data_IF_733300078989
#
_entry.id   IF_733300078989
#
_cell.length_a   1.000
_cell.length_b   1.000
_cell.length_c   1.000
_cell.angle_alpha   90.00
_cell.angle_beta   90.00
_cell.angle_gamma   90.00
#
_symmetry.space_group_name_H-M   'P 1'
#
loop_
_entity.id
_entity.type
_entity.pdbx_description
1 polymer ?
#
# COMPACT_ATOMS: atom_id res chain seq x y z
N UNK A 1 4.74 3.06 22.21
CA UNK A 1 3.89 2.33 23.07
C UNK A 1 2.42 1.99 22.59
N UNK A 2 1.78 2.61 21.88
CA UNK A 2 0.58 2.46 21.68
C UNK A 2 -0.35 2.30 20.67
N UNK A 3 0.72 1.82 19.23
CA UNK A 3 -0.32 1.65 17.92
C UNK A 3 -0.61 -0.17 18.03
N UNK A 4 0.45 -0.73 19.19
CA UNK A 4 -0.03 -2.04 19.05
C UNK A 4 -1.35 -2.28 20.05
N UNK A 5 -1.67 -1.79 20.78
CA UNK A 5 -3.09 -2.10 21.09
C UNK A 5 -4.84 -2.01 20.28
N UNK A 6 -4.20 -1.31 19.36
CA UNK A 6 -5.62 -0.59 18.49
C UNK A 6 -5.77 -2.21 17.69
N UNK A 7 -4.43 -2.93 17.20
CA UNK A 7 -4.64 -4.21 16.08
C UNK A 7 -5.21 -5.04 16.94
N UNK A 8 -4.93 -4.86 18.17
CA UNK A 8 -5.41 -6.73 18.90
C UNK A 8 -7.46 -6.70 19.06
N UNK A 9 -7.90 -5.47 19.01
CA UNK A 9 -9.41 -5.61 18.38
C UNK A 9 -10.20 -5.99 17.33
N UNK A 10 -9.54 -6.44 16.30
CA UNK A 10 -9.33 -6.64 15.07
C UNK A 10 -9.68 -7.57 14.99
N UNK A 11 -8.57 -8.17 15.26
CA UNK A 11 -8.08 -9.59 15.33
C UNK A 11 -8.72 -11.15 16.01
N UNK A 12 -9.37 -10.48 17.00
CA UNK A 12 -9.77 -11.17 18.18
C UNK A 12 -11.03 -12.39 17.81
N UNK A 13 -11.38 -12.60 16.43
CA UNK A 13 -11.96 -13.37 16.18
C UNK A 13 -11.38 -14.39 14.88
N UNK A 14 -10.66 -14.85 14.54
CA UNK A 14 -10.01 -15.53 14.07
C UNK A 14 -9.26 -16.84 14.55
N UNK A 15 -9.84 -18.16 14.70
CA UNK A 15 -9.44 -19.17 15.12
C UNK A 15 -8.12 -19.97 14.48
N UNK A 16 -7.22 -19.66 15.45
CA UNK A 16 -5.93 -20.66 15.14
C UNK A 16 -4.84 -20.54 13.85
N UNK A 17 -4.07 -19.75 13.91
CA UNK A 17 -3.20 -20.12 12.86
C UNK A 17 -1.77 -20.14 14.08
N UNK A 18 -0.95 -21.34 12.97
CA UNK A 18 -0.23 -22.07 13.57
C UNK A 18 1.57 -21.16 13.36
N UNK A 19 1.93 -21.08 14.45
CA UNK A 19 2.87 -19.73 13.99
C UNK A 19 4.50 -20.65 13.24
N UNK A 20 4.60 -20.98 11.99
CA UNK A 20 5.64 -21.25 11.78
C UNK A 20 6.98 -20.38 12.10
N UNK A 21 7.66 -20.93 12.29
CA UNK A 21 9.02 -20.41 12.38
C UNK A 21 9.30 -19.25 11.23
N UNK A 22 9.11 -17.96 11.40
CA UNK A 22 9.55 -16.91 10.40
C UNK A 22 10.61 -16.59 9.56
N UNK A 23 10.47 -16.45 8.27
CA UNK A 23 11.99 -16.40 7.81
C UNK A 23 12.62 -14.67 8.49
N UNK A 24 13.89 -14.49 8.44
CA UNK A 24 14.15 -13.78 8.81
C UNK A 24 14.09 -12.41 7.32
N UNK A 25 13.56 -10.93 7.76
CA UNK A 25 13.90 -10.29 6.66
C UNK A 25 15.05 -9.78 6.02
N UNK A 26 16.17 -9.67 6.60
CA UNK A 26 17.98 -9.53 6.69
C UNK A 26 18.19 -10.55 6.96
N UNK A 27 19.37 -11.41 6.00
CA UNK A 27 20.19 -12.38 6.54
C UNK A 27 21.82 -12.14 6.10
N UNK A 28 22.48 -11.98 7.01
CA UNK A 28 23.95 -12.18 6.51
C UNK A 28 24.07 -13.09 6.54
N UNK A 29 25.12 -14.19 5.88
CA UNK A 29 26.02 -14.97 5.86
C UNK A 29 27.33 -14.61 6.00
N UNK A 30 28.03 -14.53 7.00
CA UNK A 30 29.53 -13.92 6.84
C UNK A 30 30.75 -15.02 7.24
N UNK A 31 31.35 -15.28 6.47
CA UNK A 31 32.46 -16.35 6.35
C UNK A 31 34.04 -15.81 6.09
N UNK A 32 35.01 -16.43 7.36
CA UNK A 32 36.44 -15.75 7.29
C UNK A 32 37.53 -15.92 6.22
N UNK A 33 38.07 -14.70 5.07
CA UNK A 33 38.36 -15.32 4.75
C UNK A 33 39.25 -16.25 4.69
N UNK A 34 39.43 -17.44 3.87
CA UNK A 34 40.77 -18.77 3.67
C UNK A 34 40.42 -19.70 4.35
N UNK A 35 39.49 -19.37 5.65
CA UNK A 35 38.92 -20.57 6.48
C UNK A 35 37.40 -20.67 6.42
N UNK A 36 36.93 -21.11 5.41
CA UNK A 36 34.90 -21.81 4.91
C UNK A 36 34.73 -22.05 6.34
N UNK A 37 35.27 -22.92 7.09
CA UNK A 37 34.90 -23.75 8.25
C UNK A 37 34.20 -22.55 9.60
N UNK A 38 34.55 -21.24 9.61
CA UNK A 38 34.02 -20.34 10.37
C UNK A 38 33.29 -19.61 9.71
N UNK A 39 32.13 -19.73 9.62
CA UNK A 39 31.11 -19.15 8.92
C UNK A 39 30.05 -18.61 10.15
N UNK A 40 29.06 -17.48 9.92
CA UNK A 40 28.13 -17.30 10.60
C UNK A 40 26.79 -16.95 10.05
N UNK A 41 25.40 -17.24 9.92
CA UNK A 41 24.56 -16.65 9.72
C UNK A 41 23.47 -16.26 10.84
N UNK A 42 22.93 -14.89 10.72
CA UNK A 42 22.75 -13.62 11.38
C UNK A 42 21.89 -13.23 10.63
N UNK A 43 19.94 -13.38 11.11
CA UNK A 43 19.17 -12.70 10.77
C UNK A 43 19.06 -11.48 11.77
N UNK A 44 17.43 -10.83 10.74
CA UNK A 44 17.70 -9.68 11.77
C UNK A 44 16.27 -8.88 11.24
N UNK A 45 15.31 -8.23 11.86
CA UNK A 45 14.05 -7.48 11.41
C UNK A 45 14.68 -6.12 11.01
N UNK A 46 15.96 -5.44 11.33
CA UNK A 46 16.70 -3.97 10.82
C UNK A 46 18.11 -4.17 10.26
N UNK A 47 17.86 -3.72 8.50
CA UNK A 47 18.93 -3.93 8.00
C UNK A 47 19.83 -2.94 8.83
N UNK A 48 19.43 -1.53 9.18
CA UNK A 48 20.55 -0.75 9.80
C UNK A 48 21.12 -1.22 10.83
N UNK A 49 20.70 -1.83 11.73
CA UNK A 49 21.22 -2.60 12.92
C UNK A 49 22.01 -3.46 13.01
N UNK A 50 21.66 -4.36 11.67
CA UNK A 50 22.31 -5.76 11.21
C UNK A 50 23.55 -5.06 10.27
N UNK A 51 23.43 -4.41 9.73
CA UNK A 51 24.67 -3.69 9.04
C UNK A 51 25.68 -3.49 10.43
N UNK A 52 25.36 -2.12 10.81
CA UNK A 52 26.18 -1.87 12.31
C UNK A 52 26.99 -2.70 13.41
N UNK A 53 26.06 -3.92 13.15
CA UNK A 53 26.90 -4.93 13.98
C UNK A 53 27.86 -5.80 13.22
N UNK A 54 27.46 -5.81 11.65
CA UNK A 54 28.81 -6.24 11.00
C UNK A 54 29.65 -5.86 11.33
N UNK A 55 29.64 -4.65 10.98
CA UNK A 55 30.70 -3.47 10.80
C UNK A 55 31.98 -3.29 12.19
N UNK A 56 30.85 -3.47 12.84
CA UNK A 56 31.96 -3.09 14.55
C UNK A 56 32.01 -4.49 15.01
N UNK A 57 32.25 -5.42 14.24
CA UNK A 57 32.27 -6.99 14.40
C UNK A 57 31.44 -7.21 15.98
N UNK A 58 30.18 -6.57 16.19
CA UNK A 58 29.73 -7.12 17.51
C UNK A 58 28.49 -8.13 17.13
N UNK A 59 28.12 -8.58 18.85
CA UNK A 59 27.93 -9.96 18.87
C UNK A 59 27.95 -11.17 18.19
N UNK A 60 27.26 -11.67 17.74
CA UNK A 60 27.95 -13.03 16.66
C UNK A 60 29.15 -12.52 15.99
N UNK A 61 29.39 -11.78 14.96
CA UNK A 61 30.01 -11.30 14.34
C UNK A 61 31.67 -11.09 14.80
N UNK A 62 31.53 -10.94 16.04
CA UNK A 62 32.72 -10.75 16.82
C UNK A 62 33.56 -12.32 16.61
N UNK A 63 33.48 -13.13 16.15
CA UNK A 63 34.54 -14.17 15.76
C UNK A 63 34.87 -13.41 14.68
N UNK A 64 34.92 -12.45 13.51
CA UNK A 64 36.30 -12.11 12.95
C UNK A 64 36.92 -10.40 13.31
N UNK A 65 36.68 -10.35 14.44
CA UNK A 65 37.34 -9.35 15.09
C UNK A 65 39.01 -9.47 14.86
N UNK A 66 39.40 -8.23 13.84
CA UNK A 66 40.70 -8.61 13.66
C UNK A 66 40.94 -9.77 12.27
N UNK A 67 40.24 -9.82 11.57
CA UNK A 67 40.07 -11.15 10.61
C UNK A 67 39.09 -10.38 9.65
N UNK A 68 39.96 -10.68 8.69
CA UNK A 68 38.90 -10.39 6.85
C UNK A 68 37.94 -11.06 7.00
N UNK A 69 36.89 -11.09 6.03
CA UNK A 69 36.07 -11.80 6.04
C UNK A 69 34.75 -11.56 4.68
N UNK A 70 34.12 -12.31 3.58
CA UNK A 70 33.16 -12.08 3.33
C UNK A 70 32.08 -12.37 3.64
N UNK A 71 30.79 -11.21 2.93
CA UNK A 71 29.84 -11.47 3.81
C UNK A 71 28.83 -11.23 2.28
N UNK A 72 27.49 -12.33 2.65
CA UNK A 72 26.35 -12.09 1.81
C UNK A 72 25.50 -11.68 2.30
N UNK A 73 24.39 -10.55 1.77
CA UNK A 73 23.13 -9.97 2.43
C UNK A 73 22.15 -10.57 1.58
N UNK A 74 21.18 -11.36 2.33
CA UNK A 74 19.57 -11.48 1.27
C UNK A 74 18.89 -10.23 2.07
N UNK A 75 18.42 -9.78 1.30
CA UNK A 75 17.24 -8.77 1.71
C UNK A 75 15.84 -8.80 0.85
N UNK A 76 15.01 -8.79 2.35
CA UNK A 76 13.65 -9.07 1.73
C UNK A 76 13.58 -10.52 1.07
N UNK A 77 13.97 -11.57 0.95
CA UNK A 77 14.00 -12.52 0.45
C UNK A 77 14.13 -12.59 -1.26
N UNK A 78 15.24 -11.11 -1.32
CA UNK A 78 16.18 -11.20 -2.31
C UNK A 78 17.66 -11.76 -1.97
N UNK A 79 18.27 -13.23 -2.52
CA UNK A 79 19.05 -14.04 -2.50
C UNK A 79 20.49 -13.03 -2.87
N UNK A 80 21.48 -12.81 -1.99
CA UNK A 80 22.74 -12.12 -2.38
C UNK A 80 22.71 -11.24 -2.38
N UNK A 81 21.89 -10.03 -2.43
CA UNK A 81 21.25 -8.86 -3.04
C UNK A 81 22.59 -7.68 -2.73
N UNK A 82 23.24 -8.12 -1.49
CA UNK A 82 24.49 -7.25 -1.34
C UNK A 82 25.45 -8.40 -0.66
N UNK A 83 26.89 -8.15 -1.62
CA UNK A 83 28.01 -8.64 -1.41
C UNK A 83 28.92 -7.48 -0.54
N UNK A 84 29.86 -8.13 0.49
CA UNK A 84 30.67 -7.12 1.11
C UNK A 84 31.34 -8.07 1.58
N UNK A 85 32.81 -7.38 1.33
CA UNK A 85 34.15 -7.94 1.86
C UNK A 85 34.61 -6.67 2.77
N UNK A 86 35.48 -7.55 4.16
CA UNK A 86 36.28 -6.50 4.72
C UNK A 86 37.79 -7.15 5.18
N UNK A 87 38.70 -6.23 4.75
CA UNK A 87 39.95 -6.36 4.67
C UNK A 87 40.72 -5.74 5.43
N UNK A 88 42.13 -6.06 6.14
CA UNK A 88 42.99 -5.07 6.75
C UNK A 88 43.47 -4.30 5.98
N UNK A 89 44.36 -3.08 6.87
CA UNK A 89 44.77 -2.09 6.04
C UNK A 89 46.47 -2.20 6.36
N UNK A 90 47.09 -2.79 5.74
CA UNK A 90 48.90 -2.91 5.96
C UNK A 90 49.09 -1.99 6.66
N UNK A 91 50.31 -2.10 7.80
CA UNK A 91 50.62 -0.67 9.00
C UNK A 91 49.31 0.03 10.09
N UNK A 92 48.31 -0.43 10.07
CA UNK A 92 46.88 -0.26 11.34
C UNK A 92 46.35 -1.73 11.63
N UNK A 93 46.22 -1.28 12.70
CA UNK A 93 45.70 -2.27 13.38
C UNK A 93 44.49 -2.07 13.77
N UNK A 94 43.89 -0.95 13.19
CA UNK A 94 42.45 -0.70 13.98
C UNK A 94 41.89 -0.36 12.64
N UNK A 95 42.23 0.01 11.55
CA UNK A 95 41.92 0.27 10.50
C UNK A 95 41.77 -0.77 9.31
N UNK A 96 40.30 -0.68 8.93
CA UNK A 96 39.88 -1.95 7.94
C UNK A 96 39.19 -0.83 6.28
N UNK A 97 39.43 -1.62 5.46
CA UNK A 97 38.58 -1.72 4.04
C UNK A 97 37.39 -2.55 4.22
N UNK A 98 36.34 -1.99 4.12
CA UNK A 98 34.80 -2.54 3.53
C UNK A 98 34.59 -2.23 2.38
N UNK A 99 34.56 -3.43 1.42
CA UNK A 99 34.25 -3.51 0.09
C UNK A 99 32.70 -3.68 -0.16
N UNK A 100 31.76 -3.02 -0.74
CA UNK A 100 30.53 -3.74 -1.10
C UNK A 100 30.84 -3.03 -2.31
N UNK A 101 29.96 -4.69 -3.18
CA UNK A 101 30.37 -4.89 -4.49
C UNK A 101 29.16 -5.99 -4.66
N UNK A 102 28.56 -6.30 -6.04
CA UNK A 102 27.87 -6.91 -6.49
C UNK A 102 26.29 -6.65 -5.92
N UNK A 103 25.93 -5.25 -6.17
CA UNK A 103 24.77 -4.70 -5.16
C UNK A 103 23.85 -5.21 -6.53
N UNK A 104 22.74 -5.52 -6.04
CA UNK A 104 21.30 -5.67 -7.07
C UNK A 104 21.06 -4.57 -7.73
N UNK A 105 20.51 -4.40 -9.16
CA UNK A 105 20.33 -3.29 -9.99
C UNK A 105 21.60 -2.43 -10.30
N UNK A 106 22.76 -3.11 -9.51
CA UNK A 106 23.71 -1.77 -9.94
C UNK A 106 25.12 -2.14 -10.58
N UNK A 107 25.68 -1.94 -12.13
CA UNK A 107 26.27 -2.91 -12.69
C UNK A 107 27.65 -2.55 -12.71
N UNK A 108 28.48 -3.61 -11.64
CA UNK A 108 29.59 -3.32 -11.22
C UNK A 108 29.79 -2.61 -10.02
N UNK A 109 29.05 -1.60 -10.20
CA UNK A 109 29.55 -0.77 -8.90
C UNK A 109 30.70 -0.96 -7.74
N UNK A 110 31.17 -0.47 -7.33
CA UNK A 110 32.37 -0.89 -5.70
C UNK A 110 32.30 0.08 -5.14
N UNK A 111 31.66 0.02 -3.86
CA UNK A 111 32.12 1.51 -3.04
C UNK A 111 33.17 0.35 -1.72
N UNK A 112 33.96 1.37 -1.41
CA UNK A 112 34.67 1.26 -0.81
C UNK A 112 34.85 2.53 0.66
N UNK A 113 34.51 1.69 1.52
CA UNK A 113 34.19 2.66 2.80
C UNK A 113 35.91 1.90 3.79
N UNK A 114 36.37 3.31 4.36
CA UNK A 114 37.84 2.59 5.21
C UNK A 114 37.86 3.61 6.41
N UNK A 115 38.26 2.98 7.51
CA UNK A 115 37.78 3.58 8.47
C UNK A 115 38.10 2.53 9.77
N UNK A 116 37.77 2.84 10.90
CA UNK A 116 37.79 2.03 12.66
C UNK A 116 36.52 1.19 12.95
N UNK A 117 36.52 0.33 13.35
CA UNK A 117 35.00 -0.13 12.97
C UNK A 117 33.60 0.71 13.30
N UNK A 118 33.97 1.31 14.51
CA UNK A 118 32.90 2.47 14.77
C UNK A 118 32.49 3.26 13.14
N UNK A 119 33.38 4.10 12.76
CA UNK A 119 33.92 4.60 11.64
C UNK A 119 32.86 3.77 10.60
N UNK A 120 33.33 2.67 10.26
CA UNK A 120 33.14 1.61 9.32
C UNK A 120 31.07 1.37 9.42
N UNK A 121 30.48 1.40 10.74
CA UNK A 121 29.42 0.82 10.89
C UNK A 121 28.78 2.43 10.35
N UNK A 122 29.02 3.40 10.70
CA UNK A 122 28.40 4.59 10.87
C UNK A 122 28.51 5.00 9.13
N UNK A 123 29.37 4.83 8.20
CA UNK A 123 29.42 5.14 6.90
C UNK A 123 28.71 3.71 5.85
N UNK A 124 28.30 2.68 6.70
CA UNK A 124 27.79 1.48 6.16
C UNK A 124 26.29 1.75 6.20
N UNK A 125 25.92 2.14 7.62
CA UNK A 125 24.49 3.08 7.41
C UNK A 125 24.27 4.05 7.06
N UNK A 126 24.96 5.20 6.27
CA UNK A 126 25.00 6.56 5.91
C UNK A 126 25.17 5.75 4.07
N UNK A 127 25.67 4.87 3.84
CA UNK A 127 25.69 4.32 2.29
C UNK A 127 24.57 3.75 2.07
N UNK A 128 23.52 3.50 3.33
CA UNK A 128 21.91 2.93 2.64
C UNK A 128 21.21 4.16 2.77
N UNK A 129 21.43 5.01 3.24
CA UNK A 129 20.58 5.99 3.85
C UNK A 129 20.75 7.17 3.18
N UNK A 130 21.95 7.18 2.76
CA UNK A 130 22.16 8.82 2.34
C UNK A 130 23.37 8.69 1.08
N UNK A 131 24.46 8.16 0.97
CA UNK A 131 25.07 8.29 0.12
C UNK A 131 25.05 7.47 -1.16
N UNK A 132 25.35 7.87 -2.66
CA UNK A 132 25.37 7.19 -3.50
C UNK A 132 23.73 6.66 -4.00
N UNK A 133 23.09 7.94 -4.18
CA UNK A 133 21.59 7.52 -4.01
C UNK A 133 21.19 7.43 -5.44
N UNK A 134 21.86 7.32 -6.60
CA UNK A 134 21.69 6.50 -7.56
C UNK A 134 21.88 4.82 -7.99
N UNK A 135 23.32 4.65 -6.77
CA UNK A 135 23.09 3.38 -6.44
C UNK A 135 21.91 2.37 -6.16
N UNK A 136 21.54 3.42 -4.55
CA UNK A 136 20.37 3.47 -3.86
C UNK A 136 18.97 3.06 -4.66
N UNK A 137 18.89 3.98 -5.20
CA UNK A 137 17.98 3.77 -6.36
C UNK A 137 17.55 2.44 -7.26
N UNK A 138 19.10 2.77 -8.04
CA UNK A 138 18.86 1.00 -9.07
C UNK A 138 18.84 -0.31 -7.79
N UNK A 139 19.32 -0.09 -6.67
CA UNK A 139 18.89 -1.19 -6.39
C UNK A 139 17.83 -1.22 -5.62
N UNK A 140 17.21 -0.48 -4.99
CA UNK A 140 15.52 -0.50 -4.63
C UNK A 140 14.66 -0.77 -5.41
N UNK A 141 14.90 -0.14 -6.51
CA UNK A 141 14.25 -0.86 -8.00
C UNK A 141 14.10 -2.47 -8.15
N UNK A 142 15.42 -3.03 -8.83
CA UNK A 142 15.38 -4.21 -8.42
C UNK A 142 15.21 -5.14 -7.36
N UNK A 143 15.07 -4.74 -6.29
CA UNK A 143 14.59 -5.04 -4.86
C UNK A 143 12.85 -5.21 -5.44
N UNK A 144 11.99 -4.01 -5.82
CA UNK A 144 10.92 -3.92 -6.09
C UNK A 144 10.35 -5.04 -6.98
N UNK A 145 11.05 -5.16 -8.01
CA UNK A 145 10.95 -6.46 -9.32
C UNK A 145 10.73 -7.57 -8.59
N UNK A 146 12.14 -8.10 -7.53
CA UNK A 146 11.69 -9.41 -6.59
C UNK A 146 11.58 -9.78 -5.38
N UNK A 147 10.98 -8.58 -4.67
CA UNK A 147 10.79 -8.66 -3.33
C UNK A 147 9.46 -9.24 -3.19
N UNK A 148 8.47 -9.99 -2.80
CA UNK A 148 7.02 -9.94 -2.61
C UNK A 148 6.93 -9.10 -1.15
N UNK A 149 7.98 -8.29 -0.38
CA UNK A 149 7.43 -7.61 0.55
C UNK A 149 8.25 -5.89 0.04
N UNK A 150 8.38 -6.03 -0.73
CA UNK A 150 9.08 -4.41 -0.85
C UNK A 150 7.90 -3.66 -0.63
N UNK A 151 8.62 -2.21 -0.55
CA UNK A 151 7.75 -1.46 0.55
C UNK A 151 7.37 -0.28 -0.87
N UNK A 152 8.25 0.29 -1.75
CA UNK A 152 7.64 1.15 -2.26
C UNK A 152 6.82 0.63 -3.47
N UNK A 153 7.20 -0.38 -3.90
CA UNK A 153 6.23 -0.91 -5.50
C UNK A 153 6.56 -2.65 -5.41
N UNK A 154 5.56 -3.10 -6.53
CA UNK A 154 6.06 -4.23 -6.93
C UNK A 154 4.96 -5.48 -6.43
N UNK A 155 4.19 -5.29 -4.97
CA UNK A 155 3.56 -5.95 -4.43
C UNK A 155 2.01 -5.48 -3.92
N UNK A 156 1.17 -6.26 -3.22
CA UNK A 156 -0.36 -5.96 -2.72
C UNK A 156 0.08 -4.77 -1.67
N UNK A 157 1.11 -4.95 -0.99
CA UNK A 157 1.29 -3.41 0.40
C UNK A 157 1.78 -2.47 -0.25
N UNK A 158 2.88 -2.32 -0.83
CA UNK A 158 3.85 -1.42 -1.65
C UNK A 158 2.73 -0.41 -1.79
N UNK A 159 3.79 1.08 -1.68
CA UNK A 159 2.82 2.52 -1.94
C UNK A 159 2.00 2.23 -3.32
N UNK A 160 2.55 2.16 -4.31
CA UNK A 160 2.24 2.36 -5.88
C UNK A 160 0.66 1.33 -5.65
N UNK A 161 0.42 0.22 -5.24
CA UNK A 161 -0.77 -0.72 -4.67
C UNK A 161 -1.87 -0.06 -4.15
N UNK A 162 -1.54 0.52 -2.79
CA UNK A 162 -2.21 1.35 -2.03
C UNK A 162 -2.52 2.52 -2.67
N UNK A 163 -1.91 3.27 -3.09
CA UNK A 163 -2.51 4.53 -3.89
C UNK A 163 -3.59 4.10 -5.22
N UNK A 164 -3.10 2.97 -5.97
CA UNK A 164 -3.86 2.80 -7.01
C UNK A 164 -5.38 2.10 -6.19
N UNK A 165 -5.28 1.41 -5.63
CA UNK A 165 -6.74 0.78 -4.28
C UNK A 165 -6.96 1.79 -3.72
N UNK A 166 -6.39 3.02 -3.17
CA UNK A 166 -7.60 4.35 -2.56
C UNK A 166 -8.33 4.76 -3.64
N UNK A 167 -7.87 5.04 -4.99
CA UNK A 167 -8.75 5.51 -6.07
C UNK A 167 -9.67 4.56 -6.70
N UNK A 168 -9.48 3.37 -6.71
CA UNK A 168 -10.06 2.12 -7.56
C UNK A 168 -10.98 1.86 -6.32
N UNK A 169 -11.21 1.88 -5.03
CA UNK A 169 -11.89 1.67 -4.38
C UNK A 169 -13.05 2.67 -3.95
N UNK A 170 -12.86 3.69 -4.28
CA UNK A 170 -13.57 5.11 -3.85
C UNK A 170 -14.25 5.14 -4.93
N UNK A 171 -13.67 5.63 -7.07
CA UNK A 171 -14.47 5.69 -7.74
C UNK A 171 -15.05 4.36 -8.97
N UNK A 172 -14.36 3.36 -8.50
CA UNK A 172 -14.84 2.31 -9.26
C UNK A 172 -15.69 1.56 -8.76
N UNK A 173 -15.10 0.44 -7.25
CA UNK A 173 -15.67 -0.59 -6.59
C UNK A 173 -16.72 -0.06 -6.24
N UNK A 174 -16.64 0.80 -5.08
CA UNK A 174 -17.58 1.46 -4.39
C UNK A 174 -18.18 3.63 -4.84
N UNK A 175 -17.67 3.39 -6.39
CA UNK A 175 -18.33 4.71 -6.81
C UNK A 175 -19.86 4.61 -6.40
N UNK A 176 -20.98 3.73 -5.89
CA UNK A 176 -22.59 3.64 -5.41
C UNK A 176 -22.18 4.74 -3.87
N UNK A 177 -21.01 4.50 -3.48
CA UNK A 177 -21.07 5.61 -2.05
C UNK A 177 -20.54 7.01 -2.67
N UNK A 178 -20.50 7.30 -3.40
CA UNK A 178 -19.82 8.99 -3.56
C UNK A 178 -21.43 9.63 -3.94
N UNK A 179 -21.55 11.00 -3.99
CA UNK A 179 -22.69 11.40 -4.18
C UNK A 179 -22.81 11.89 -5.69
N UNK A 180 -21.52 12.40 -5.72
CA UNK A 180 -21.31 12.11 -7.62
C UNK A 180 -22.75 11.23 -8.46
N UNK A 181 -22.01 9.92 -8.10
CA UNK A 181 -22.73 9.14 -8.34
C UNK A 181 -24.29 8.44 -7.49
N UNK A 182 -24.67 8.74 -6.20
CA UNK A 182 -25.67 8.69 -5.38
C UNK A 182 -26.88 9.56 -5.87
N UNK A 183 -26.58 10.65 -7.30
CA UNK A 183 -28.02 11.58 -7.52
C UNK A 183 -29.14 11.02 -7.75
N UNK A 184 -28.50 9.32 -8.64
CA UNK A 184 -29.81 8.64 -8.50
C UNK A 184 -30.72 8.94 -7.31
N UNK A 185 -30.52 8.74 -5.78
CA UNK A 185 -31.47 8.61 -4.78
C UNK A 185 -31.83 9.71 -4.61
N UNK A 186 -31.64 11.26 -4.93
CA UNK A 186 -31.90 12.47 -4.34
C UNK A 186 -33.08 12.60 -5.30
N UNK A 187 -33.45 12.15 -6.64
CA UNK A 187 -34.62 12.51 -7.36
C UNK A 187 -35.61 11.97 -7.21
N UNK A 188 -35.77 11.16 -5.83
CA UNK A 188 -37.08 10.62 -5.62
C UNK A 188 -37.75 11.06 -4.55
N UNK A 189 -37.64 12.87 -4.43
CA UNK A 189 -38.60 13.41 -3.28
C UNK A 189 -39.24 14.00 -4.52
N UNK A 190 -40.62 14.17 -4.50
CA UNK A 190 -41.54 14.87 -5.36
C UNK A 190 -41.28 16.33 -5.17
N UNK A 191 -40.79 17.17 -6.14
CA UNK A 191 -40.57 18.55 -6.20
C UNK A 191 -41.09 19.50 -5.86
N UNK A 192 -42.52 18.98 -5.45
CA UNK A 192 -44.04 19.76 -5.02
C UNK A 192 -43.88 19.44 -3.15
N UNK A 193 -44.00 18.38 -3.24
CA UNK A 193 -43.95 18.30 -1.58
C UNK A 193 -42.89 18.18 -1.00
N UNK A 194 -41.62 17.63 -1.40
CA UNK A 194 -40.19 16.97 -0.73
C UNK A 194 -40.34 15.66 -0.23
N UNK A 195 -41.55 14.88 -0.68
CA UNK A 195 -41.78 13.34 0.73
C UNK A 195 -41.11 12.44 -0.24
N UNK A 196 -40.22 11.37 -0.30
CA UNK A 196 -40.17 10.22 -0.92
C UNK A 196 -41.39 9.80 -2.17
N UNK A 197 -40.98 9.49 -3.12
CA UNK A 197 -42.32 8.87 -3.94
C UNK A 197 -41.86 7.14 -3.47
N UNK A 198 -43.22 7.02 -3.13
CA UNK A 198 -43.58 5.49 -2.21
C UNK A 198 -44.44 4.89 -3.64
N UNK A 199 -43.23 4.31 -4.49
CA UNK A 199 -43.51 3.26 -5.63
C UNK A 199 -43.17 1.87 -4.96
N UNK A 200 -42.69 1.03 -3.56
CA UNK A 200 -42.96 0.00 -2.99
C UNK A 200 -40.85 -0.54 -3.63
N UNK A 201 -40.31 0.57 -4.18
CA UNK A 201 -39.01 -0.27 -4.11
C UNK A 201 -38.34 0.35 -3.49
N UNK A 202 -37.40 -0.64 -2.15
CA UNK A 202 -36.72 -0.22 -1.34
C UNK A 202 -35.28 0.34 -1.91
N UNK A 203 -35.21 1.86 -1.77
CA UNK A 203 -33.77 2.51 -2.25
C UNK A 203 -33.37 2.68 -1.06
N UNK A 204 -31.73 2.70 -1.18
CA UNK A 204 -30.84 3.39 -0.12
C UNK A 204 -30.41 4.53 -0.60
N UNK A 205 -30.53 5.78 -0.33
CA UNK A 205 -29.87 6.87 -0.29
C UNK A 205 -28.29 7.07 0.24
N UNK A 206 -27.20 6.63 -0.53
CA UNK A 206 -26.44 6.56 -0.14
C UNK A 206 -25.90 8.15 0.16
N UNK A 207 -25.73 8.63 1.31
CA UNK A 207 -24.54 10.02 1.17
C UNK A 207 -25.26 11.36 1.77
N UNK A 208 -26.85 11.59 0.77
CA UNK A 208 -27.45 12.80 0.47
C UNK A 208 -28.61 13.17 0.78
N UNK A 209 -28.42 13.96 2.31
CA UNK A 209 -29.86 14.65 2.69
C UNK A 209 -29.34 15.83 1.77
N UNK A 210 -30.94 16.21 1.02
CA UNK A 210 -31.19 17.19 -0.09
C UNK A 210 -30.46 18.04 0.15
N UNK A 211 -29.21 18.30 -0.23
CA UNK A 211 -28.56 20.47 -0.20
C UNK A 211 -28.45 20.24 -1.77
N UNK A 212 -28.94 21.10 -2.10
CA UNK A 212 -29.73 21.84 -3.49
C UNK A 212 -28.39 21.86 -4.06
N UNK A 213 -27.58 22.87 -3.55
CA UNK A 213 -25.97 22.49 -4.04
C UNK A 213 -25.24 23.17 -2.97
N UNK A 214 -23.64 22.87 -3.25
CA UNK A 214 -22.60 23.01 -2.35
C UNK A 214 -22.88 22.18 -0.69
N UNK A 215 -23.52 21.10 -0.78
CA UNK A 215 -22.94 19.33 0.16
C UNK A 215 -21.60 19.15 0.43
N UNK A 216 -21.38 18.74 1.61
CA UNK A 216 -19.66 18.12 1.75
C UNK A 216 -20.50 16.95 2.10
N UNK A 217 -19.61 15.51 1.73
CA UNK A 217 -19.36 14.15 2.26
C UNK A 217 -18.31 13.82 2.80
N UNK A 218 -18.15 13.87 4.06
CA UNK A 218 -16.79 13.27 4.91
C UNK A 218 -16.50 11.54 4.53
N UNK A 219 -15.42 11.21 4.18
CA UNK A 219 -15.90 9.35 4.49
C UNK A 219 -14.65 8.82 5.11
N UNK A 220 -14.71 8.23 5.51
CA UNK A 220 -13.74 7.14 6.42
C UNK A 220 -13.25 5.58 6.23
N UNK A 221 -12.39 5.43 5.89
CA UNK A 221 -12.17 3.78 5.53
C UNK A 221 -11.28 3.20 6.84
N UNK A 222 -11.35 2.21 7.21
CA UNK A 222 -10.71 1.25 8.02
C UNK A 222 -10.34 0.10 7.07
N UNK A 223 -9.00 -0.15 7.36
CA UNK A 223 -8.73 -1.72 6.80
C UNK A 223 -7.57 -2.34 7.74
N UNK A 224 -8.10 -4.36 8.02
CA UNK A 224 -6.99 -4.39 8.71
C UNK A 224 -6.50 -5.90 8.00
N UNK A 225 -5.51 -6.23 7.69
CA UNK A 225 -5.11 -7.52 7.05
C UNK A 225 -4.02 -8.26 7.87
N UNK A 226 -4.44 -10.14 7.83
CA UNK A 226 -2.88 -10.23 7.88
C UNK A 226 -2.38 -10.92 6.55
N UNK A 227 -1.04 -10.81 6.25
CA UNK A 227 -0.24 -11.50 5.58
C UNK A 227 0.35 -12.25 5.26
N UNK A 228 0.63 -13.02 4.18
CA UNK A 228 1.67 -13.93 4.14
C UNK A 228 2.56 -13.41 2.78
N UNK A 229 3.45 -13.27 2.71
CA UNK A 229 4.05 -12.73 1.04
C UNK A 229 5.63 -13.47 1.36
N UNK A 230 5.36 -14.78 0.23
CA UNK A 230 6.79 -15.87 0.19
C UNK A 230 6.63 -16.40 1.21
N UNK A 231 7.97 -16.33 2.03
CA UNK A 231 8.00 -17.29 3.39
C UNK A 231 7.83 -16.23 4.43
N UNK A 232 7.29 -15.13 3.91
CA UNK A 232 7.20 -13.97 5.49
C UNK A 232 5.81 -14.05 5.70
N UNK A 233 5.44 -13.32 7.17
CA UNK A 233 4.32 -13.10 8.06
C UNK A 233 4.19 -11.83 8.24
N UNK A 234 3.14 -11.15 8.10
CA UNK A 234 2.64 -9.93 8.88
C UNK A 234 1.21 -9.45 8.80
N UNK A 235 1.33 -8.14 9.33
CA UNK A 235 -0.41 -7.32 9.19
C UNK A 235 0.03 -6.13 8.45
N UNK A 236 -1.30 -6.01 7.96
CA UNK A 236 -1.49 -4.37 7.43
C UNK A 236 -2.79 -3.90 8.19
N UNK A 237 -2.70 -2.06 8.18
CA UNK A 237 -3.51 -1.40 8.41
C UNK A 237 -3.80 -0.18 7.45
N UNK A 238 -5.00 0.36 6.90
CA UNK A 238 -4.99 1.07 6.28
C UNK A 238 -5.84 2.44 7.08
N UNK A 239 -5.68 3.88 7.25
CA UNK A 239 -6.92 4.55 7.72
C UNK A 239 -7.19 5.75 6.63
N UNK A 240 -8.31 5.79 6.23
CA UNK A 240 -8.49 7.03 4.78
C UNK A 240 -8.84 7.52 5.15
N UNK A 241 -9.09 9.14 5.06
CA UNK A 241 -9.85 10.17 5.35
C UNK A 241 -10.26 10.93 3.94
N UNK A 242 -11.53 11.13 3.70
CA UNK A 242 -11.57 11.60 2.14
C UNK A 242 -12.59 12.82 2.53
N UNK A 243 -12.83 13.84 1.90
CA UNK A 243 -14.05 14.84 2.01
C UNK A 243 -14.24 15.14 0.62
N UNK A 244 -15.69 15.08 -0.38
CA UNK A 244 -15.84 15.32 -1.40
C UNK A 244 -17.00 16.60 -1.22
N UNK A 245 -16.21 17.89 -1.97
CA UNK A 245 -17.11 18.68 -2.33
C UNK A 245 -17.51 18.70 -3.82
N UNK A 246 -19.27 19.14 -3.81
CA UNK A 246 -20.17 18.72 -4.87
C UNK A 246 -19.94 20.40 -5.25
N UNK A 247 -20.16 20.32 -6.90
CA UNK A 247 -19.43 21.78 -7.47
C UNK A 247 -20.82 21.68 -8.11
N UNK A 248 -21.19 20.58 -8.72
CA UNK A 248 -22.40 20.66 -10.16
C UNK A 248 -22.87 19.26 -9.65
N UNK A 249 -24.16 18.91 -10.83
CA UNK A 249 -24.88 17.57 -10.70
C UNK A 249 -23.68 16.85 -11.42
N UNK A 250 -23.01 16.98 -12.25
CA UNK A 250 -21.65 16.12 -13.35
C UNK A 250 -20.85 16.37 -12.85
N UNK A 251 -20.30 17.45 -11.62
CA UNK A 251 -18.70 17.64 -10.99
C UNK A 251 -18.83 17.53 -9.64
N UNK A 252 -17.79 16.53 -9.08
CA UNK A 252 -17.41 17.03 -8.10
C UNK A 252 -15.66 17.10 -7.76
N UNK A 253 -15.36 17.47 -6.79
CA UNK A 253 -13.83 17.67 -6.26
C UNK A 253 -13.58 16.80 -4.90
N UNK A 254 -12.52 15.77 -4.82
CA UNK A 254 -12.56 14.55 -3.87
C UNK A 254 -10.99 15.42 -3.51
N UNK A 255 -11.06 15.30 -2.05
CA UNK A 255 -9.60 15.75 -1.45
C UNK A 255 -9.26 14.13 -0.48
N UNK A 256 -8.23 13.67 -0.61
CA UNK A 256 -7.93 12.30 0.14
C UNK A 256 -6.82 12.17 0.79
N UNK A 257 -6.89 11.73 2.13
CA UNK A 257 -5.73 11.47 2.71
C UNK A 257 -5.38 10.23 3.22
N UNK A 258 -4.89 8.99 2.24
CA UNK A 258 -4.93 7.44 2.81
C UNK A 258 -3.31 7.35 3.68
N UNK A 259 -3.31 6.60 5.20
CA UNK A 259 -2.37 6.29 6.19
C UNK A 259 -2.19 4.93 6.07
N UNK A 260 -1.38 4.68 5.74
CA UNK A 260 -1.18 3.16 6.19
C UNK A 260 -0.08 2.74 7.18
N UNK A 261 0.09 1.59 7.22
CA UNK A 261 1.26 1.21 7.89
C UNK A 261 0.93 -0.49 8.20
N UNK A 262 2.39 -0.93 7.77
CA UNK A 262 2.36 -2.55 7.81
C UNK A 262 3.71 -3.00 8.68
N UNK A 263 3.46 -4.22 8.93
CA UNK A 263 4.55 -5.20 10.07
C UNK A 263 4.67 -6.16 9.22
N UNK A 264 6.47 -6.58 8.16
CA UNK A 264 6.15 -7.52 8.21
C UNK A 264 7.52 -8.28 8.66
N UNK A 265 7.28 -9.41 9.35
CA UNK A 265 8.82 -9.50 10.27
C UNK A 265 9.01 -9.30 11.17
N UNK A 266 8.45 -8.14 12.10
CA UNK A 266 8.70 -6.94 12.61
C UNK A 266 9.34 -5.79 12.43
N UNK A 267 9.22 -6.00 10.99
CA UNK A 267 9.92 -4.32 10.20
C UNK A 267 8.56 -3.35 10.03
N UNK A 268 8.78 -2.18 10.41
CA UNK A 268 7.61 -1.61 10.30
C UNK A 268 7.60 -0.85 9.09
N UNK A 269 6.54 -0.44 8.17
CA UNK A 269 7.08 0.67 7.18
C UNK A 269 5.16 1.54 7.25
N UNK A 270 5.58 2.74 7.09
CA UNK A 270 4.49 4.01 7.01
C UNK A 270 4.55 4.47 5.54
N UNK A 271 3.20 4.74 5.32
CA UNK A 271 2.75 5.29 4.07
C UNK A 271 1.84 6.54 4.69
N UNK A 272 1.75 7.67 3.84
CA UNK A 272 0.98 8.55 3.72
C UNK A 272 0.25 9.00 2.37
N UNK A 273 -0.32 9.79 1.59
CA UNK A 273 -1.09 9.92 0.63
C UNK A 273 -1.82 11.26 0.67
N UNK A 274 -1.75 11.75 -0.34
CA UNK A 274 -2.32 13.39 -0.44
C UNK A 274 -3.17 13.02 -1.95
N UNK A 275 -4.18 12.74 -1.85
CA UNK A 275 -5.38 12.42 -3.63
C UNK A 275 -6.01 13.79 -3.59
N UNK A 276 -5.86 14.44 -5.11
CA UNK A 276 -6.86 14.86 -5.46
C UNK A 276 -7.78 14.46 -6.66
N UNK A 277 -9.06 14.08 -6.68
CA UNK A 277 -9.75 13.27 -7.59
C UNK A 277 -11.36 14.28 -8.39
N UNK A 278 -11.51 14.42 -9.62
CA UNK A 278 -12.38 15.07 -10.37
C UNK A 278 -13.12 13.92 -10.20
N UNK A 279 -14.05 13.81 -9.68
CA UNK A 279 -15.20 13.11 -10.47
C UNK A 279 -16.51 13.62 -11.62
N UNK A 280 -16.15 12.82 -12.86
CA UNK A 280 -17.65 13.27 -13.58
C UNK A 280 -18.43 12.51 -14.25
N UNK A 281 -19.74 12.99 -13.94
CA UNK A 281 -20.73 11.85 -14.31
C UNK A 281 -21.12 12.26 -15.65
N UNK A 282 -20.99 11.40 -16.82
CA UNK A 282 -20.69 11.71 -18.30
C UNK A 282 -22.36 11.08 -18.50
N UNK A 283 -22.57 10.13 -17.74
CA UNK A 283 -24.31 9.44 -18.16
C UNK A 283 -24.80 9.32 -16.49
N UNK A 284 -25.95 9.90 -16.31
CA UNK A 284 -26.99 10.33 -14.97
C UNK A 284 -28.11 9.03 -15.75
N UNK A 285 -28.70 8.54 -14.79
CA UNK A 285 -30.41 8.04 -14.78
C UNK A 285 -30.96 9.15 -14.28
N UNK A 286 -32.17 8.71 -15.12
CA UNK A 286 -33.17 9.94 -15.74
C UNK A 286 -33.69 9.80 -14.05
N UNK A 287 -33.99 10.74 -13.45
CA UNK A 287 -34.87 10.74 -12.52
C UNK A 287 -35.86 9.95 -12.16
N UNK A 288 -36.50 9.80 -12.98
CA UNK A 288 -38.00 8.70 -13.07
C UNK A 288 -38.00 7.35 -13.64
N UNK A 289 -36.52 6.88 -13.61
CA UNK A 289 -36.30 5.45 -14.41
C UNK A 289 -36.25 4.48 -13.30
N UNK A 290 -36.79 3.30 -13.09
CA UNK A 290 -36.66 1.87 -12.25
C UNK A 290 -35.81 1.59 -12.48
N UNK A 291 -35.20 1.88 -13.33
CA UNK A 291 -33.92 1.26 -14.53
C UNK A 291 -33.12 2.17 -14.81
N UNK A 292 -31.67 2.20 -14.58
CA UNK A 292 -31.01 3.33 -14.53
C UNK A 292 -29.20 2.71 -14.63
N UNK A 293 -28.61 3.62 -16.00
CA UNK A 293 -27.27 3.26 -16.44
C UNK A 293 -26.44 4.56 -15.81
N UNK A 294 -25.60 4.55 -15.77
CA UNK A 294 -24.79 6.16 -14.54
C UNK A 294 -23.01 5.62 -15.18
N UNK A 295 -22.33 6.39 -15.60
CA UNK A 295 -21.34 6.68 -16.41
C UNK A 295 -20.48 7.72 -15.98
N UNK A 296 -19.40 7.08 -15.07
CA UNK A 296 -18.79 8.22 -14.17
C UNK A 296 -17.25 8.10 -14.57
N UNK A 297 -16.36 9.45 -14.95
CA UNK A 297 -15.21 8.35 -15.31
C UNK A 297 -14.64 10.01 -14.02
N UNK A 298 -13.03 9.41 -13.45
CA UNK A 298 -12.73 10.51 -12.34
C UNK A 298 -11.09 10.53 -12.65
N UNK A 299 -10.20 11.39 -13.65
CA UNK A 299 -9.03 11.77 -13.46
C UNK A 299 -8.63 12.13 -12.01
N UNK A 300 -7.42 11.43 -11.55
CA UNK A 300 -6.76 12.37 -10.38
C UNK A 300 -5.36 11.90 -10.62
N UNK A 301 -5.12 12.86 -9.82
CA UNK A 301 -3.25 12.93 -9.47
C UNK A 301 -3.11 12.75 -7.55
N UNK A 302 -2.18 12.15 -7.38
CA UNK A 302 -1.82 11.66 -5.65
C UNK A 302 -0.18 11.99 -5.43
N UNK A 303 0.01 12.74 -4.41
CA UNK A 303 1.62 12.46 -3.83
C UNK A 303 1.60 11.85 -2.61
N UNK A 304 2.44 10.91 -2.92
CA UNK A 304 2.96 10.19 -1.42
C UNK A 304 4.55 9.83 -1.10
N UNK A 305 4.23 9.48 0.45
CA UNK A 305 5.24 9.25 1.17
C UNK A 305 5.76 7.74 1.95
N UNK A 306 6.40 7.43 1.60
CA UNK A 306 6.88 5.53 2.19
C UNK A 306 7.99 5.73 2.98
N UNK A 307 7.81 5.33 4.40
CA UNK A 307 8.94 5.17 5.03
C UNK A 307 9.38 4.04 5.62
N UNK A 308 10.53 3.42 5.99
CA UNK A 308 10.77 2.29 6.77
C UNK A 308 12.41 2.48 7.17
N UNK A 309 12.61 3.13 8.51
CA UNK A 309 13.97 2.57 9.20
C UNK A 309 14.45 1.25 9.03
N UNK A 310 13.78 0.45 9.43
CA UNK A 310 14.12 -1.37 9.29
C UNK A 310 14.55 -1.33 8.08
N UNK A 311 13.76 -1.38 7.19
CA UNK A 311 14.44 -1.56 5.27
C UNK A 311 15.30 -0.62 4.93
N UNK A 312 15.97 0.37 5.55
CA UNK A 312 16.51 1.61 4.85
C UNK A 312 16.00 1.84 3.67
N UNK A 313 14.67 2.14 3.34
CA UNK A 313 14.14 1.94 2.15
C UNK A 313 13.07 3.39 2.63
N UNK A 314 12.57 3.84 1.51
CA UNK A 314 11.48 4.99 1.24
C UNK A 314 11.37 5.67 0.20
N UNK A 315 10.91 6.26 -0.03
CA UNK A 315 10.89 7.66 -0.95
C UNK A 315 9.43 8.26 -1.31
N UNK A 316 9.62 8.75 -2.04
CA UNK A 316 8.40 9.41 -2.63
C UNK A 316 7.81 9.41 -3.77
N UNK A 317 6.72 8.90 -4.07
CA UNK A 317 5.82 8.64 -5.64
C UNK A 317 4.94 9.78 -5.87
N UNK A 318 4.61 10.38 -6.62
CA UNK A 318 3.73 10.73 -7.63
C UNK A 318 3.13 10.11 -8.30
N UNK A 319 1.52 9.67 -8.28
CA UNK A 319 0.52 9.42 -9.40
C UNK A 319 -0.43 10.63 -10.27
N UNK A 320 -0.70 9.86 -11.55
CA UNK A 320 -1.75 10.20 -12.19
C UNK A 320 -2.50 9.13 -12.55
N UNK A 321 -3.54 9.51 -12.93
CA UNK A 321 -4.45 8.37 -13.74
C UNK A 321 -6.12 8.85 -13.76
N UNK A 322 -6.85 7.47 -13.72
CA UNK A 322 -8.24 7.41 -14.50
C UNK A 322 -8.99 6.73 -14.39
N UNK A 323 -9.82 6.88 -13.36
CA UNK A 323 -10.81 5.09 -13.21
C UNK A 323 -12.17 5.78 -13.90
N UNK A 324 -13.12 4.84 -14.48
CA UNK A 324 -13.90 4.98 -14.94
C UNK A 324 -14.76 3.62 -14.28
N UNK A 325 -16.28 3.83 -13.87
CA UNK A 325 -17.22 3.27 -13.54
C UNK A 325 -18.75 3.06 -14.21
N UNK A 326 -19.26 1.93 -14.40
CA UNK A 326 -20.36 1.72 -14.93
C UNK A 326 -21.43 1.36 -13.64
N UNK A 327 -22.47 1.72 -14.11
CA UNK A 327 -23.17 1.53 -12.78
C UNK A 327 -24.70 1.11 -13.42
N UNK A 328 -25.16 -0.05 -12.85
CA UNK A 328 -26.63 -0.58 -13.60
C UNK A 328 -27.26 -0.97 -12.51
N UNK A 329 -28.40 -0.02 -12.00
CA UNK A 329 -29.59 -0.41 -11.03
C UNK A 329 -30.86 -0.73 -11.91
N UNK A 330 -30.91 -2.17 -11.37
CA UNK A 330 -32.72 -3.09 -11.65
C UNK A 330 -33.33 -3.64 -9.96
N UNK A 331 -34.46 -3.11 -10.10
CA UNK A 331 -35.50 -3.31 -9.12
C UNK A 331 -34.22 -3.17 -7.89
N UNK A 332 -34.16 -4.08 -6.77
CA UNK A 332 -33.33 -3.99 -5.86
C UNK A 332 -31.75 -4.37 -6.01
N UNK A 333 -31.13 -5.01 -7.07
CA UNK A 333 -29.74 -5.09 -7.50
C UNK A 333 -29.51 -3.84 -8.25
N UNK A 334 -28.05 -3.83 -7.97
CA UNK A 334 -26.90 -2.66 -7.98
C UNK A 334 -25.60 -3.68 -9.37
N UNK A 335 -25.44 -3.43 -10.37
CA UNK A 335 -24.06 -4.16 -10.88
C UNK A 335 -23.02 -2.80 -11.44
N UNK A 336 -22.17 -3.18 -10.65
CA UNK A 336 -20.80 -2.17 -10.79
C UNK A 336 -19.75 -2.91 -11.90
N UNK A 337 -19.45 -2.25 -12.53
CA UNK A 337 -18.23 -2.88 -13.14
C UNK A 337 -17.30 -1.47 -13.76
N UNK A 338 -15.68 -1.82 -13.03
CA UNK A 338 -15.06 -0.39 -13.05
C UNK A 338 -13.59 -0.71 -13.72
N UNK A 339 -12.58 0.05 -14.30
CA UNK A 339 -11.42 0.01 -14.74
C UNK A 339 -10.68 1.30 -14.18
N UNK A 340 -9.53 1.11 -14.11
CA UNK A 340 -8.39 2.23 -13.73
C UNK A 340 -7.37 1.70 -14.07
N UNK A 341 -6.08 2.94 -14.82
CA UNK A 341 -5.30 3.34 -15.22
C UNK A 341 -4.44 4.11 -14.28
N UNK A 342 -3.56 3.61 -13.55
CA UNK A 342 -2.75 4.90 -13.09
C UNK A 342 -0.91 4.62 -13.53
N UNK A 343 -0.41 5.75 -13.75
CA UNK A 343 1.24 5.96 -13.59
C UNK A 343 1.68 6.53 -12.16
N UNK A 344 2.45 6.00 -11.73
CA UNK A 344 3.26 5.96 -10.66
C UNK A 344 4.34 6.14 -10.92
N UNK A 345 4.93 7.34 -10.37
CA UNK A 345 6.48 8.04 -10.85
C UNK A 345 7.11 8.42 -9.56
N UNK A 346 8.55 7.49 -8.89
CA UNK A 346 9.27 8.16 -7.51
C UNK A 346 9.79 9.68 -8.46
N UNK A 347 9.73 10.47 -7.30
CA UNK A 347 10.84 11.92 -7.24
C UNK A 347 11.48 11.86 -5.69
N UNK A 348 12.70 11.98 -6.35
CA UNK A 348 14.18 12.47 -5.20
C UNK A 348 13.54 13.26 -4.39
N UNK A 349 13.75 12.75 -3.12
CA UNK A 349 12.81 13.84 -1.75
C UNK A 349 14.64 13.89 -1.30
N UNK A 350 14.69 15.26 -0.95
CA UNK A 350 15.94 15.42 -0.53
C UNK A 350 15.56 15.82 0.82
N UNK A 351 15.87 15.58 1.99
CA UNK A 351 15.74 15.77 3.23
C UNK A 351 16.99 15.93 4.04
N UNK A 352 17.46 17.31 4.75
CA UNK A 352 18.46 17.56 5.80
C UNK A 352 19.66 17.05 4.69
N UNK A 353 20.16 15.72 5.12
CA UNK A 353 21.25 15.25 5.16
C UNK A 353 20.83 13.71 3.79
N UNK A 354 19.95 13.58 4.01
CA UNK A 354 19.07 12.08 3.24
C UNK A 354 18.66 12.71 1.43
N UNK A 355 18.96 11.96 1.06
CA UNK A 355 18.82 11.71 -0.37
C UNK A 355 17.65 10.22 -0.94
N UNK A 356 16.51 9.98 -0.54
CA UNK A 356 16.06 9.20 -1.49
C UNK A 356 15.11 9.08 -2.61
N UNK A 357 15.55 8.22 -3.70
CA UNK A 357 14.76 7.68 -4.81
C UNK A 357 14.56 6.37 -5.08
N UNK A 358 13.69 5.91 -4.58
CA UNK A 358 13.45 4.41 -4.88
C UNK A 358 13.39 3.79 -6.71
N UNK A 359 13.48 5.09 -7.20
CA UNK A 359 13.25 4.66 -9.03
C UNK A 359 11.91 4.39 -9.22
N UNK A 360 11.15 4.16 -8.91
CA UNK A 360 9.90 3.49 -9.08
C UNK A 360 9.50 4.30 -10.31
N UNK A 361 9.14 3.21 -11.67
CA UNK A 361 8.02 3.89 -12.68
C UNK A 361 7.17 2.56 -13.27
N UNK A 362 6.32 2.66 -12.49
CA UNK A 362 5.07 1.82 -12.63
C UNK A 362 3.56 2.04 -12.74
N UNK A 363 3.32 1.44 -13.92
CA UNK A 363 2.00 1.46 -14.50
C UNK A 363 1.21 0.35 -14.00
N UNK A 364 -0.47 0.73 -13.47
CA UNK A 364 -1.14 0.04 -12.71
C UNK A 364 -2.64 -0.45 -13.63
N UNK A 365 -2.47 -1.26 -13.78
CA UNK A 365 -4.06 -1.44 -14.72
C UNK A 365 -5.10 -2.20 -13.60
N UNK A 366 -6.46 -1.69 -13.28
CA UNK A 366 -7.27 -2.90 -12.42
C UNK A 366 -8.21 -2.51 -12.94
N UNK A 367 -9.49 -3.65 -12.72
CA UNK A 367 -10.35 -4.31 -13.30
C UNK A 367 -11.18 -4.70 -12.69
N UNK A 368 -12.89 -4.67 -11.86
CA UNK A 368 -13.36 -5.22 -11.28
C UNK A 368 -14.98 -4.52 -11.63
N UNK A 369 -15.64 -5.37 -10.61
CA UNK A 369 -16.92 -5.23 -10.68
C UNK A 369 -17.39 -6.07 -8.57
N UNK A 370 -18.15 -5.25 -9.05
CA UNK A 370 -19.96 -5.65 -7.67
C UNK A 370 -20.81 -5.69 -8.00
N UNK A 371 -21.90 -6.55 -7.02
CA UNK A 371 -22.84 -6.52 -7.36
C UNK A 371 -23.42 -6.16 -5.62
N UNK A 372 -24.57 -5.76 -5.77
CA UNK A 372 -25.12 -5.14 -4.40
C UNK A 372 -26.74 -5.69 -4.56
N UNK A 373 -27.27 -6.33 -3.58
CA UNK A 373 -28.66 -6.57 -2.97
C UNK A 373 -29.31 -5.90 -1.83
N UNK A 374 -29.94 -4.76 -2.43
CA UNK A 374 -30.98 -4.23 -1.37
C UNK A 374 -32.06 -4.83 -0.73
N UNK A 375 -31.71 -4.71 0.73
CA UNK A 375 -33.12 -6.05 1.62
C UNK A 375 -33.75 -5.13 1.58
N UNK A 376 -33.61 -3.90 1.86
CA UNK A 376 -34.69 -3.14 2.72
C UNK A 376 -34.05 -1.61 2.32
N UNK A 377 -34.27 -0.32 2.57
CA UNK A 377 -34.52 0.95 2.43
C UNK A 377 -32.94 1.30 2.86
N UNK A 378 -32.66 0.64 4.45
CA UNK A 378 -31.30 1.16 5.01
C UNK A 378 -30.21 -0.05 4.99
N UNK A 379 -30.57 -1.20 4.73
CA UNK A 379 -29.71 -2.74 4.61
C UNK A 379 -29.51 -3.31 3.18
N UNK A 380 -28.49 -3.66 2.89
CA UNK A 380 -27.78 -4.26 1.57
C UNK A 380 -26.74 -4.91 2.04
N UNK A 381 -26.35 -6.05 0.92
CA UNK A 381 -25.07 -7.03 1.25
C UNK A 381 -24.69 -6.44 -0.16
N UNK A 382 -23.16 -7.00 -0.37
CA UNK A 382 -22.75 -6.77 -1.80
C UNK A 382 -21.33 -7.75 -1.93
N UNK A 383 -21.05 -8.25 -2.70
CA UNK A 383 -19.94 -9.12 -3.08
C UNK A 383 -19.19 -8.81 -4.09
N UNK A 384 -18.13 -8.86 -4.93
CA UNK A 384 -17.68 -8.64 -6.12
C UNK A 384 -15.87 -9.06 -5.50
N UNK A 385 -15.10 -8.37 -6.77
CA UNK A 385 -13.66 -8.47 -6.91
C UNK A 385 -13.05 -7.50 -7.62
N UNK A 386 -12.04 -7.35 -7.31
CA UNK A 386 -10.83 -6.68 -8.70
C UNK A 386 -9.74 -7.73 -8.87
N UNK A 387 -9.13 -7.39 -10.10
CA UNK A 387 -7.89 -7.79 -10.72
C UNK A 387 -7.18 -6.66 -11.04
N UNK A 388 -5.88 -6.64 -10.19
CA UNK A 388 -5.14 -5.63 -10.23
C UNK A 388 -3.83 -6.22 -11.35
N UNK A 389 -3.45 -5.80 -12.29
CA UNK A 389 -2.19 -6.22 -13.19
C UNK A 389 -1.05 -4.68 -12.67
N UNK A 390 0.47 -5.24 -12.64
CA UNK A 390 1.67 -4.54 -12.73
C UNK A 390 1.97 -4.50 -13.95
N UNK A 391 1.78 -3.75 -15.06
CA UNK A 391 2.03 -3.49 -16.49
C UNK A 391 3.60 -3.54 -16.55
N UNK A 392 4.59 -3.25 -15.90
CA UNK A 392 6.12 -3.02 -15.42
C UNK A 392 6.65 -4.37 -14.48
N UNK A 393 7.80 -4.98 -14.42
CA UNK A 393 8.09 -5.74 -13.95
C UNK A 393 8.00 -5.87 -12.19
N UNK A 394 7.28 -6.56 -11.67
CA UNK A 394 6.93 -6.67 -9.91
C UNK A 394 7.62 -8.02 -9.58
N UNK A 395 7.19 -7.97 -8.37
CA UNK A 395 7.38 -9.11 -7.23
C UNK A 395 6.14 -10.22 -7.82
N UNK A 396 5.21 -9.95 -7.51
CA UNK A 396 3.38 -9.74 -7.49
C UNK A 396 2.77 -9.42 -9.08
N UNK A 397 3.29 -9.64 -9.85
CA UNK A 397 2.87 -9.09 -11.12
C UNK A 397 1.28 -8.93 -11.79
N UNK A 398 0.74 -9.87 -10.94
CA UNK A 398 -0.95 -9.39 -11.04
C UNK A 398 -1.40 -10.25 -9.79
N UNK A 399 -2.49 -9.43 -9.05
CA UNK A 399 -3.43 -10.14 -8.05
C UNK A 399 -4.72 -9.72 -8.36
N UNK A 400 -5.60 -10.74 -7.27
CA UNK A 400 -6.84 -10.61 -7.41
C UNK A 400 -7.38 -10.53 -6.02
N UNK A 401 -8.36 -9.36 -5.70
CA UNK A 401 -9.03 -8.74 -4.31
C UNK A 401 -10.65 -8.53 -3.95
N UNK A 402 -11.16 -10.44 -3.49
CA UNK A 402 -12.43 -10.47 -3.44
C UNK A 402 -12.71 -9.63 -2.10
N UNK A 403 -13.86 -9.28 -2.51
CA UNK A 403 -14.52 -8.54 -1.11
C UNK A 403 -16.22 -8.79 -1.45
N UNK A 404 -16.64 -8.90 0.17
CA UNK A 404 -17.98 -8.83 0.26
C UNK A 404 -18.31 -8.58 1.80
N UNK A 405 -19.34 -7.93 1.91
CA UNK A 405 -19.93 -7.71 3.24
C UNK A 405 -21.03 -6.99 3.47
N UNK A 406 -22.10 -5.72 4.32
CA UNK A 406 -23.14 -5.43 4.80
C UNK A 406 -22.62 -3.96 4.52
N UNK A 407 -23.85 -3.42 4.19
CA UNK A 407 -23.86 -1.85 4.39
C UNK A 407 -25.36 -1.79 5.01
N UNK A 408 -25.33 -0.61 5.61
CA UNK A 408 -26.20 0.15 6.40
C UNK A 408 -26.41 1.57 6.26
N UNK A 409 -27.46 1.84 6.04
CA UNK A 409 -27.76 3.67 5.79
C UNK A 409 -28.65 3.94 7.05
N UNK A 410 -28.32 4.86 7.59
CA UNK A 410 -29.28 5.38 8.77
C UNK A 410 -30.30 6.81 7.75
N UNK A 411 -31.43 7.19 8.37
CA UNK A 411 -32.16 8.06 8.26
C UNK A 411 -31.75 9.43 7.96
N UNK A 412 -30.55 9.63 8.56
CA UNK A 412 -29.65 11.00 8.24
C UNK A 412 -28.73 11.11 6.97
N UNK A 413 -28.98 9.83 6.36
CA UNK A 413 -27.88 9.46 5.06
C UNK A 413 -26.63 9.19 5.75
N UNK A 414 -26.32 8.80 6.89
CA UNK A 414 -24.95 8.58 6.76
C UNK A 414 -25.02 6.91 6.93
N UNK A 415 -23.60 6.40 6.51
CA UNK A 415 -23.58 4.61 6.07
C UNK A 415 -22.44 4.49 6.46
N UNK A 416 -22.79 3.25 7.04
CA UNK A 416 -21.76 2.11 7.90
C UNK A 416 -21.72 0.83 6.73
N UNK A 417 -20.71 0.89 6.34
CA UNK A 417 -19.97 -0.92 5.25
C UNK A 417 -19.42 -1.53 6.19
N UNK A 418 -19.41 -2.63 6.44
CA UNK A 418 -18.50 -3.79 7.27
C UNK A 418 -18.55 -4.64 6.26
N UNK A 419 -17.20 -5.11 6.00
CA UNK A 419 -17.12 -6.15 4.85
C UNK A 419 -15.61 -7.32 5.12
N UNK A 420 -15.62 -8.19 4.50
CA UNK A 420 -14.25 -8.51 4.11
C UNK A 420 -13.49 -8.07 2.86
N UNK A 421 -12.73 -8.25 3.14
CA UNK A 421 -11.28 -8.07 1.70
C UNK A 421 -9.71 -8.59 2.22
N UNK A 422 -9.96 -9.80 0.86
CA UNK A 422 -8.44 -9.83 0.56
C UNK A 422 -7.66 -9.53 -0.33
N UNK A 423 -6.65 -10.32 -0.27
CA UNK A 423 -5.77 -9.69 -2.08
C UNK A 423 -4.80 -11.64 -1.93
N UNK A 424 -4.82 -12.31 -3.38
CA UNK A 424 -4.33 -12.86 -3.69
C UNK A 424 -3.28 -13.20 -5.25
N UNK A 425 -2.38 -13.14 -5.36
CA UNK A 425 -1.45 -13.78 -5.66
C UNK A 425 -0.48 -14.32 -5.95
N UNK A 426 0.29 -14.79 -6.84
CA UNK A 426 1.19 -15.43 -7.06
C UNK A 426 2.44 -15.25 -5.72
N UNK A 427 2.83 -16.16 -4.35
CA UNK A 427 3.47 -16.12 -3.06
C UNK A 427 3.01 -14.73 -2.92
N UNK A 428 2.03 -14.76 -2.41
CA UNK A 428 1.32 -13.71 -1.90
C UNK A 428 -0.01 -13.50 -2.00
N UNK A 429 -0.42 -13.58 -0.09
CA UNK A 429 -1.99 -13.89 0.63
C UNK A 429 -2.25 -12.67 1.69
N UNK A 430 -3.48 -12.17 1.19
CA UNK A 430 -3.80 -11.40 2.75
C UNK A 430 -5.30 -11.44 2.71
N UNK A 431 -5.80 -11.44 4.27
CA UNK A 431 -7.24 -11.77 4.54
C UNK A 431 -7.08 -10.32 5.71
N UNK A 432 -8.50 -9.74 5.95
CA UNK A 432 -8.80 -8.68 6.39
C UNK A 432 -10.06 -7.99 6.72
N UNK A 433 -10.74 -7.45 7.61
CA UNK A 433 -11.62 -6.82 7.48
C UNK A 433 -11.61 -5.54 6.89
N UNK A 434 -12.67 -4.73 6.59
CA UNK A 434 -12.78 -3.29 6.29
C UNK A 434 -14.44 -3.03 6.76
N UNK A 435 -13.87 -1.63 7.13
CA UNK A 435 -14.91 -0.68 7.60
C UNK A 435 -15.05 0.41 7.49
N UNK A 436 -16.36 1.22 6.71
CA UNK A 436 -16.15 2.49 6.12
C UNK A 436 -17.17 2.83 6.58
N UNK A 437 -17.22 4.58 7.32
CA UNK A 437 -18.39 5.25 7.71
C UNK A 437 -18.13 6.89 6.69
N UNK A 438 -19.54 7.13 6.67
CA UNK A 438 -19.95 8.27 5.88
C UNK A 438 -21.26 9.05 6.23
N UNK A 439 -20.19 10.10 6.33
CA UNK A 439 -21.20 11.08 6.98
C UNK A 439 -21.65 12.19 5.77
N UNK A 440 -22.66 12.48 5.90
CA UNK A 440 -23.23 14.19 4.91
C UNK A 440 -23.43 15.13 5.60
N UNK A 441 -22.86 16.29 5.11
CA UNK A 441 -22.92 17.30 5.96
C UNK A 441 -23.23 18.63 4.58
#
# INVERSE_FOLDING_TARGET
>A
MHARVLVVLAVASLPGVAIAQSSELFVIRAEQTGVPSNAVLVGSSSLPDLASDLADNSGVFSAFTGRPFSATLDYAGVENAVQISRTIISGSHNFFRLTIHDIAGSDGTTINLIGTPDELSEQLKDFFLKDNPDVIKDFLAAIAEQSPVAVTDGNPLASTARSARYRFDRFGLFADASPASNQINRMYHDPETGEPIDDGVPRMELGSVAVDHGGFLSRVDFLGQVVEAGDFSGSNFDLTFSTEMRITERFGLVFGLPIGYHSIENADVFNVGLHLDAPMNLMIVDPDAEKGFSWTVTPGVSAEAVLSYDYAAGGTLYSFGLTNAFRYDYDKWTFIAAQQYTVHESTKLDVDDYSIDPGISQTILKLGGKVLFRMNRGAAIYAGATWTDFLEDAAVDNYTSPVAGFAWQFHNGANITLGYEGDFGEDYEAHGGRLTFQLPF
#
